data_IF_420234309138
#
_entry.id   IF_420234309138
#
_cell.length_a   1.000
_cell.length_b   1.000
_cell.length_c   1.000
_cell.angle_alpha   90.00
_cell.angle_beta   90.00
_cell.angle_gamma   90.00
#
_symmetry.space_group_name_H-M   'P 1'
#
loop_
_entity.id
_entity.type
_entity.pdbx_description
1 polymer ?
#
# COMPACT_ATOMS: atom_id res chain seq x y z
N UNK A 1 -12.67 -12.14 6.77
CA UNK A 1 -12.25 -11.64 8.55
C UNK A 1 -10.72 -10.74 8.30
N UNK A 2 -10.34 -10.35 8.97
CA UNK A 2 -9.47 -9.56 9.38
C UNK A 2 -8.86 -9.33 10.56
N UNK A 3 -6.95 -10.05 10.67
CA UNK A 3 -6.59 -10.45 11.66
C UNK A 3 -5.38 -9.40 12.12
N UNK A 4 -4.40 -9.35 12.59
CA UNK A 4 -3.19 -8.47 13.00
C UNK A 4 -2.36 -9.37 13.69
N UNK A 5 -1.05 -9.89 13.53
CA UNK A 5 -0.11 -10.58 13.40
C UNK A 5 0.82 -9.80 13.71
N UNK A 6 1.87 -10.77 14.71
CA UNK A 6 3.19 -10.29 14.91
C UNK A 6 4.19 -11.58 15.02
N UNK A 7 5.52 -10.63 14.74
CA UNK A 7 6.52 -12.32 14.31
C UNK A 7 7.32 -11.92 15.57
N UNK A 8 8.08 -13.06 16.49
CA UNK A 8 8.89 -13.51 17.63
C UNK A 8 9.88 -14.12 17.14
N UNK A 9 10.90 -13.86 17.60
CA UNK A 9 12.13 -14.65 17.77
C UNK A 9 11.64 -16.15 18.61
N UNK A 10 12.33 -16.93 18.68
CA UNK A 10 11.49 -18.31 19.09
C UNK A 10 12.11 -18.25 20.76
N UNK A 11 10.35 -18.38 21.02
CA UNK A 11 10.87 -18.34 22.30
C UNK A 11 10.64 -16.89 23.07
N UNK A 12 10.48 -15.67 21.80
CA UNK A 12 10.58 -14.07 22.47
C UNK A 12 9.50 -13.76 23.30
N UNK A 13 9.64 -13.24 24.01
CA UNK A 13 8.38 -12.47 24.96
C UNK A 13 8.24 -10.34 24.02
N UNK A 14 9.01 -10.61 22.94
CA UNK A 14 8.75 -9.19 22.53
C UNK A 14 8.47 -9.18 21.09
N UNK A 15 7.61 -9.00 20.33
CA UNK A 15 7.78 -8.96 18.82
C UNK A 15 8.53 -8.21 18.12
N UNK A 16 9.41 -8.66 17.32
CA UNK A 16 9.77 -7.85 15.88
C UNK A 16 9.52 -7.15 15.15
N UNK A 17 8.34 -7.38 14.80
CA UNK A 17 7.59 -7.18 13.58
C UNK A 17 6.05 -6.94 14.16
N UNK A 18 5.19 -5.94 13.67
CA UNK A 18 3.49 -6.10 14.13
C UNK A 18 3.14 -5.86 12.61
N UNK A 19 2.09 -6.67 11.91
CA UNK A 19 1.15 -6.11 10.44
C UNK A 19 -0.33 -6.60 10.58
N UNK A 20 -1.01 -6.15 9.59
CA UNK A 20 -2.50 -6.70 9.49
C UNK A 20 -2.42 -7.42 8.15
N UNK A 21 -3.49 -8.45 8.21
CA UNK A 21 -3.59 -9.42 7.41
C UNK A 21 -4.86 -10.06 7.10
N UNK A 22 -5.44 -10.27 5.91
CA UNK A 22 -6.78 -11.65 5.67
C UNK A 22 -5.60 -13.06 4.91
N UNK A 23 -6.39 -13.61 5.20
CA UNK A 23 -5.90 -15.79 4.51
C UNK A 23 -4.44 -15.78 5.17
N UNK A 24 -3.85 -16.03 3.70
CA UNK A 24 -2.42 -16.49 4.59
C UNK A 24 -1.16 -15.01 4.50
N UNK A 25 -1.62 -13.98 5.06
CA UNK A 25 -0.96 -12.76 4.63
C UNK A 25 0.17 -12.94 5.41
N UNK A 26 0.22 -13.77 7.12
CA UNK A 26 1.19 -13.66 8.03
C UNK A 26 2.19 -14.75 7.46
N UNK A 27 1.75 -15.80 6.92
CA UNK A 27 2.91 -16.59 6.37
C UNK A 27 3.39 -16.28 5.58
N UNK A 28 2.78 -15.66 4.41
CA UNK A 28 3.41 -15.14 2.85
C UNK A 28 4.52 -13.97 3.64
N UNK A 29 4.24 -13.37 4.11
CA UNK A 29 4.62 -12.02 4.86
C UNK A 29 6.62 -12.24 5.10
N UNK A 30 6.55 -13.85 5.31
CA UNK A 30 7.72 -14.41 6.15
C UNK A 30 8.91 -14.62 5.10
N UNK A 31 8.53 -15.01 3.61
CA UNK A 31 8.83 -14.84 2.77
C UNK A 31 9.07 -13.93 1.26
N UNK A 32 8.19 -13.42 1.56
CA UNK A 32 8.27 -12.23 0.79
C UNK A 32 7.71 -10.86 1.33
N UNK A 33 8.32 -10.83 2.17
CA UNK A 33 8.60 -9.28 3.19
C UNK A 33 8.97 -8.26 1.93
N UNK A 34 8.19 -7.34 2.06
CA UNK A 34 8.45 -5.58 1.37
C UNK A 34 9.03 -4.34 2.23
N UNK A 35 9.88 -5.40 3.65
CA UNK A 35 10.72 -4.62 4.42
C UNK A 35 11.43 -5.55 4.65
N UNK A 36 12.68 -4.50 4.32
CA UNK A 36 13.92 -5.24 4.29
C UNK A 36 14.47 -5.43 5.38
N UNK A 37 14.30 -4.83 6.62
CA UNK A 37 14.86 -4.76 8.03
C UNK A 37 14.41 -6.23 8.47
N UNK A 38 13.02 -6.16 8.40
CA UNK A 38 12.36 -7.47 8.41
C UNK A 38 12.93 -8.77 7.68
N UNK A 39 13.12 -8.76 6.57
CA UNK A 39 13.73 -9.69 5.75
C UNK A 39 14.93 -10.07 6.19
N UNK A 40 15.83 -8.93 6.14
CA UNK A 40 17.09 -9.65 7.34
C UNK A 40 16.85 -10.32 8.51
N UNK A 41 16.16 -9.56 9.41
CA UNK A 41 15.94 -10.51 10.50
C UNK A 41 15.28 -12.10 10.51
N UNK A 42 14.42 -12.17 9.30
CA UNK A 42 14.34 -13.70 8.94
C UNK A 42 15.51 -14.17 8.46
N UNK A 43 16.19 -13.68 7.57
CA UNK A 43 16.98 -14.44 7.20
C UNK A 43 18.27 -14.72 8.15
N UNK A 44 18.43 -13.91 9.03
CA UNK A 44 19.37 -14.16 10.06
C UNK A 44 18.86 -15.16 10.83
N UNK A 45 17.91 -15.46 11.24
CA UNK A 45 17.11 -16.54 12.11
C UNK A 45 17.29 -18.09 11.18
N UNK A 46 16.69 -17.64 10.61
CA UNK A 46 17.26 -18.71 9.37
C UNK A 46 18.45 -19.49 8.97
N UNK A 47 19.14 -18.54 8.78
CA UNK A 47 20.55 -18.96 8.46
C UNK A 47 21.27 -19.95 10.15
N UNK A 48 20.80 -19.19 11.36
CA UNK A 48 21.19 -20.14 12.91
C UNK A 48 20.12 -21.26 12.66
N UNK A 49 19.55 -22.08 11.67
CA UNK A 49 18.16 -22.55 12.14
C UNK A 49 17.08 -22.33 12.72
N UNK A 50 16.72 -21.09 13.28
CA UNK A 50 15.95 -21.15 13.73
C UNK A 50 14.19 -20.31 12.81
N UNK A 51 13.42 -20.53 13.03
CA UNK A 51 12.05 -19.97 12.29
C UNK A 51 11.53 -18.58 12.93
N UNK A 52 11.27 -17.29 12.71
CA UNK A 52 10.13 -17.15 13.27
C UNK A 52 8.85 -17.50 13.98
N UNK A 53 8.68 -17.07 14.59
CA UNK A 53 7.15 -17.43 15.31
C UNK A 53 6.01 -16.23 15.22
N UNK A 54 4.95 -16.86 14.77
CA UNK A 54 4.07 -16.01 14.13
C UNK A 54 3.06 -16.14 15.16
N UNK A 55 2.28 -15.06 15.67
CA UNK A 55 1.23 -15.14 16.58
C UNK A 55 -0.13 -14.40 16.46
N UNK A 56 -1.48 -14.63 16.44
CA UNK A 56 -2.11 -14.06 15.78
C UNK A 56 -2.56 -13.47 17.36
N UNK A 57 -2.89 -12.13 16.98
CA UNK A 57 -3.01 -11.13 18.22
C UNK A 57 -4.31 -10.42 18.49
N UNK A 58 -4.99 -10.43 17.01
CA UNK A 58 -6.23 -10.03 17.08
C UNK A 58 -7.72 -10.14 15.61
N UNK A 59 -8.36 -10.38 16.09
CA UNK A 59 -9.28 -10.71 14.92
C UNK A 59 -10.45 -9.50 14.92
N UNK A 60 -10.68 -9.01 13.67
CA UNK A 60 -12.07 -8.30 13.76
C UNK A 60 -12.38 -7.93 12.07
N UNK A 61 -12.96 -6.48 11.86
CA UNK A 61 -13.21 -6.05 10.77
C UNK A 61 -11.77 -5.30 10.51
N UNK A 62 -12.03 -5.10 8.75
CA UNK A 62 -10.69 -4.03 8.45
C UNK A 62 -10.24 -3.02 9.33
N UNK A 63 -11.38 -2.21 9.49
CA UNK A 63 -11.03 -0.81 10.24
C UNK A 63 -10.68 -0.79 11.93
N UNK A 64 -11.07 -2.31 12.67
CA UNK A 64 -10.66 -2.58 13.75
C UNK A 64 -9.66 -3.45 14.20
N UNK A 65 -9.03 -4.26 12.92
CA UNK A 65 -7.66 -4.70 12.75
C UNK A 65 -6.53 -3.44 12.05
N UNK A 66 -7.18 -2.23 11.25
CA UNK A 66 -6.34 -1.09 11.28
C UNK A 66 -6.19 -0.42 12.74
N UNK A 67 -6.98 -0.19 13.62
CA UNK A 67 -6.87 0.68 14.69
C UNK A 67 -5.82 -0.53 15.64
N UNK A 68 -6.06 -1.88 15.53
CA UNK A 68 -5.36 -2.35 16.52
C UNK A 68 -3.71 -2.25 16.16
N UNK A 69 -3.84 -2.63 14.61
CA UNK A 69 -1.96 -2.76 14.34
C UNK A 69 -1.43 -1.35 14.67
N UNK A 70 -2.34 -0.07 14.66
CA UNK A 70 -1.78 1.37 14.76
C UNK A 70 -1.69 1.38 16.08
N UNK A 71 -2.33 0.67 17.58
CA UNK A 71 -2.37 0.87 18.55
C UNK A 71 -1.00 -0.51 18.99
N UNK A 72 -1.13 -1.40 18.48
CA UNK A 72 0.59 -1.88 19.03
C UNK A 72 1.11 -1.69 18.89
N UNK A 73 1.52 -1.18 17.51
CA UNK A 73 3.03 -0.31 16.87
C UNK A 73 3.45 0.99 17.79
N UNK A 74 2.44 1.53 18.09
CA UNK A 74 2.70 2.93 19.11
C UNK A 74 2.82 2.44 20.56
N UNK A 75 2.20 1.28 20.87
CA UNK A 75 2.77 0.78 22.20
C UNK A 75 4.16 -0.09 22.52
N UNK A 76 4.75 -0.82 21.84
CA UNK A 76 5.90 -1.38 21.69
C UNK A 76 6.90 -0.64 20.76
N UNK A 77 6.53 0.13 20.27
CA UNK A 77 7.26 1.68 19.52
C UNK A 77 8.36 1.07 18.17
N UNK A 78 8.80 1.95 17.94
CA UNK A 78 9.56 1.26 16.27
C UNK A 78 11.39 1.97 16.76
N UNK A 79 11.64 1.15 15.97
CA UNK A 79 13.12 0.66 15.94
C UNK A 79 13.99 2.21 15.34
N UNK A 80 13.01 2.50 14.46
CA UNK A 80 13.71 3.66 13.21
C UNK A 80 14.06 4.41 13.80
N UNK A 81 12.60 5.07 15.27
CA UNK A 81 12.45 6.08 15.59
C UNK A 81 12.69 5.89 17.11
N UNK A 82 13.91 4.96 17.70
CA UNK A 82 14.66 4.63 18.57
C UNK A 82 13.94 4.19 20.10
N UNK A 83 12.14 4.38 19.70
CA UNK A 83 11.25 4.41 20.43
C UNK A 83 10.87 2.73 20.84
N UNK A 84 11.43 1.27 20.40
CA UNK A 84 11.41 0.42 20.70
C UNK A 84 11.94 -1.02 19.59
N UNK A 85 11.15 -1.83 20.12
CA UNK A 85 11.99 -2.76 19.03
C UNK A 85 11.07 -3.30 17.36
N UNK A 86 10.49 -2.79 17.45
CA UNK A 86 9.69 -3.18 16.00
C UNK A 86 10.23 -2.63 15.23
N UNK A 87 10.78 -3.60 13.77
CA UNK A 87 11.12 -3.25 12.54
C UNK A 87 10.25 -2.76 11.89
N UNK A 88 9.04 -2.34 11.78
CA UNK A 88 8.16 -1.68 11.44
C UNK A 88 8.46 -0.37 10.33
N UNK A 89 8.45 0.25 9.49
CA UNK A 89 8.82 1.09 8.88
C UNK A 89 7.65 2.00 8.66
N UNK A 90 6.48 2.13 9.20
CA UNK A 90 5.34 2.64 9.42
C UNK A 90 4.55 2.99 10.71
N UNK A 91 3.33 3.97 11.35
CA UNK A 91 2.68 3.76 12.41
C UNK A 91 1.59 2.91 12.16
N UNK A 92 1.61 2.04 10.98
CA UNK A 92 0.42 1.03 10.81
C UNK A 92 -0.65 1.71 10.17
N UNK A 93 -1.62 1.25 9.57
CA UNK A 93 -2.68 1.94 9.07
C UNK A 93 -2.79 2.53 7.35
N UNK A 94 -1.72 2.50 7.08
CA UNK A 94 -1.24 3.40 5.69
C UNK A 94 -1.22 2.35 4.31
N UNK A 95 -1.46 1.08 4.86
CA UNK A 95 -1.49 0.46 3.41
C UNK A 95 -0.12 0.48 2.66
N UNK A 96 -0.43 0.67 1.28
CA UNK A 96 0.73 1.24 0.45
C UNK A 96 1.06 2.32 0.53
N UNK A 97 0.51 3.24 1.46
CA UNK A 97 -0.01 4.77 1.01
C UNK A 97 0.59 5.80 2.01
N UNK A 98 2.21 5.26 2.66
CA UNK A 98 2.69 6.04 3.52
C UNK A 98 4.66 5.69 3.12
N UNK A 99 4.56 5.03 2.46
CA UNK A 99 6.21 4.30 2.31
C UNK A 99 6.93 5.30 2.25
N UNK A 100 7.90 5.55 3.13
CA UNK A 100 9.21 6.58 3.01
C UNK A 100 9.67 6.19 2.27
N UNK A 101 10.16 6.35 1.16
CA UNK A 101 10.63 6.16 0.21
C UNK A 101 11.68 6.67 0.12
N UNK A 102 12.70 6.41 -0.23
CA UNK A 102 14.36 6.90 -0.16
C UNK A 102 14.84 7.54 -1.59
N UNK A 103 15.16 8.90 -1.48
CA UNK A 103 15.07 9.71 -2.76
C UNK A 103 15.37 9.07 -4.24
N UNK A 104 16.28 8.34 -4.10
CA UNK A 104 16.60 7.23 -5.44
C UNK A 104 15.79 6.47 -5.95
N UNK A 105 14.91 5.47 -5.08
CA UNK A 105 13.30 4.96 -5.62
C UNK A 105 12.79 5.49 -6.24
N UNK A 106 12.41 6.79 -5.09
CA UNK A 106 11.50 7.50 -5.91
C UNK A 106 11.91 8.34 -7.63
N UNK A 107 13.19 8.35 -7.69
CA UNK A 107 13.89 8.43 -9.17
C UNK A 107 13.68 7.28 -9.89
N UNK A 108 13.81 6.20 -9.66
CA UNK A 108 13.45 5.43 -10.07
C UNK A 108 12.31 4.86 -11.21
N UNK A 109 11.12 5.10 -9.80
CA UNK A 109 10.16 5.07 -10.29
C UNK A 109 9.59 5.85 -11.05
N UNK A 110 10.07 7.39 -11.03
CA UNK A 110 9.77 8.39 -12.08
C UNK A 110 10.45 8.01 -13.41
N UNK A 111 11.43 7.43 -13.41
CA UNK A 111 12.24 7.35 -14.79
C UNK A 111 11.59 6.24 -15.51
N UNK A 112 10.89 5.00 -14.38
CA UNK A 112 10.30 3.85 -14.89
C UNK A 112 9.05 4.86 -15.48
N UNK A 113 8.23 5.43 -15.02
CA UNK A 113 6.86 6.25 -15.63
C UNK A 113 7.45 7.01 -16.91
N UNK A 114 8.47 7.78 -16.90
CA UNK A 114 8.76 8.42 -17.74
C UNK A 114 8.99 7.75 -19.22
N UNK A 115 9.88 6.76 -19.10
CA UNK A 115 10.03 5.56 -20.23
C UNK A 115 8.99 4.67 -21.04
N UNK A 116 7.88 4.40 -19.57
CA UNK A 116 6.29 3.85 -20.16
C UNK A 116 5.47 4.81 -21.00
N UNK A 117 5.85 6.38 -20.61
CA UNK A 117 4.80 7.71 -21.25
C UNK A 117 5.71 7.84 -22.39
N UNK A 118 7.09 7.98 -23.13
CA UNK A 118 7.66 7.78 -23.98
C UNK A 118 7.28 6.86 -25.45
N UNK A 119 6.91 5.65 -24.19
CA UNK A 119 6.86 4.45 -25.38
C UNK A 119 5.63 4.52 -25.99
N UNK A 120 4.94 4.91 -27.03
CA UNK A 120 3.93 5.28 -28.08
C UNK A 120 3.02 3.95 -28.08
N UNK A 121 3.66 2.62 -27.87
CA UNK A 121 2.61 1.18 -27.91
C UNK A 121 2.13 1.16 -26.55
N UNK A 122 2.76 1.57 -25.12
CA UNK A 122 2.51 1.28 -23.46
C UNK A 122 1.95 2.21 -23.56
N UNK A 123 2.07 3.60 -24.40
CA UNK A 123 1.03 4.84 -23.67
C UNK A 123 0.02 4.76 -24.64
N UNK A 124 -0.59 4.08 -25.87
CA UNK A 124 -1.46 4.06 -26.29
C UNK A 124 -2.20 2.65 -25.81
N UNK A 125 -1.90 1.62 -25.03
CA UNK A 125 -2.61 0.77 -24.72
C UNK A 125 -2.97 0.97 -23.35
N UNK A 126 -2.60 2.10 -22.45
CA UNK A 126 -2.95 2.74 -21.00
C UNK A 126 -3.76 3.67 -21.25
N UNK A 127 -3.92 3.81 -22.30
CA UNK A 127 -5.11 5.52 -22.64
C UNK A 127 -6.39 4.67 -23.36
N UNK A 128 -6.05 3.06 -24.11
CA UNK A 128 -7.07 2.76 -24.20
C UNK A 128 -7.85 1.88 -22.88
N UNK A 129 -6.94 1.23 -21.78
CA UNK A 129 -7.75 0.65 -20.98
C UNK A 129 -8.36 2.12 -19.94
N UNK A 130 -7.77 3.10 -20.03
CA UNK A 130 -8.75 3.86 -19.46
C UNK A 130 -10.03 4.09 -19.96
N UNK A 131 -10.41 4.60 -21.43
CA UNK A 131 -11.35 4.87 -21.96
C UNK A 131 -11.92 3.82 -21.85
N UNK A 132 -11.76 2.15 -21.79
CA UNK A 132 -12.73 1.11 -21.95
C UNK A 132 -13.72 0.74 -20.43
N UNK A 133 -12.66 1.79 -19.10
CA UNK A 133 -12.92 1.80 -17.88
C UNK A 133 -14.18 2.98 -17.46
N UNK A 134 -14.08 3.74 -18.23
CA UNK A 134 -14.73 4.54 -18.40
C UNK A 134 -16.39 3.85 -19.03
N UNK A 135 -16.61 3.46 -20.01
CA UNK A 135 -17.50 2.51 -20.49
C UNK A 135 -18.16 1.68 -19.98
N UNK A 136 -17.11 0.75 -19.29
CA UNK A 136 -17.82 -0.13 -18.03
C UNK A 136 -18.93 0.86 -16.96
N UNK A 137 -19.68 0.75 -16.80
CA UNK A 137 -20.95 1.11 -15.78
C UNK A 137 -20.00 0.95 -14.55
N UNK A 138 -20.01 -0.37 -13.85
CA UNK A 138 -19.30 -0.67 -12.05
C UNK A 138 -18.15 0.24 -12.41
N UNK A 139 -17.17 -0.71 -13.37
CA UNK A 139 -15.97 0.60 -13.49
C UNK A 139 -15.85 2.16 -13.18
N UNK A 140 -16.58 2.89 -13.57
CA UNK A 140 -17.08 4.08 -13.52
C UNK A 140 -17.49 4.44 -12.23
N UNK A 141 -18.09 3.53 -11.93
CA UNK A 141 -19.03 4.33 -10.54
C UNK A 141 -17.47 4.10 -9.37
N UNK A 142 -17.24 2.46 -9.69
CA UNK A 142 -15.45 2.42 -8.45
C UNK A 142 -14.82 3.47 -8.48
N UNK A 143 -14.81 3.91 -9.87
CA UNK A 143 -13.62 5.03 -10.04
C UNK A 143 -14.31 6.68 -9.50
N UNK A 144 -15.05 6.84 -9.33
CA UNK A 144 -16.17 7.92 -8.80
C UNK A 144 -16.17 7.85 -7.71
N UNK A 145 -16.48 6.53 -6.92
CA UNK A 145 -16.12 6.56 -5.56
C UNK A 145 -15.02 6.82 -5.03
N UNK A 146 -13.92 6.16 -5.83
CA UNK A 146 -12.38 6.44 -5.37
C UNK A 146 -11.78 8.02 -5.77
N UNK A 147 -12.82 8.58 -6.15
CA UNK A 147 -12.31 10.12 -6.57
C UNK A 147 -13.17 10.90 -5.32
N UNK A 148 -14.29 10.35 -4.93
CA UNK A 148 -14.83 10.90 -3.67
C UNK A 148 -14.44 10.41 -1.90
N UNK A 149 -13.98 9.12 -1.88
CA UNK A 149 -13.40 8.49 -0.86
C UNK A 149 -11.68 9.56 -0.63
N UNK A 150 -11.16 10.09 -1.60
CA UNK A 150 -9.81 10.67 -1.62
C UNK A 150 -9.65 11.97 -1.44
N UNK A 151 -10.78 12.89 -1.17
CA UNK A 151 -11.14 13.96 -1.33
C UNK A 151 -10.99 14.60 -2.72
N UNK A 152 -12.05 15.90 -2.87
CA UNK A 152 -12.15 16.63 -4.00
C UNK A 152 -10.56 16.86 -4.68
N UNK A 153 -10.80 16.39 -6.03
CA UNK A 153 -9.63 17.13 -6.46
C UNK A 153 -9.58 17.09 -8.07
N UNK A 154 -10.87 16.08 -8.34
CA UNK A 154 -11.24 15.64 -9.98
C UNK A 154 -12.40 17.03 -9.97
N UNK A 155 -13.91 16.60 -9.28
CA UNK A 155 -14.79 16.84 -8.84
C UNK A 155 -14.13 18.82 -9.51
N UNK A 156 -13.37 19.23 -8.11
CA UNK A 156 -12.88 20.61 -8.04
C UNK A 156 -12.31 21.61 -9.43
N UNK A 157 -11.23 20.75 -10.14
CA UNK A 157 -10.31 20.50 -11.02
C UNK A 157 -11.96 21.11 -12.33
N UNK A 158 -12.61 19.86 -12.28
CA UNK A 158 -13.84 19.99 -13.58
C UNK A 158 -14.68 21.41 -13.10
N UNK A 159 -14.69 21.94 -11.75
CA UNK A 159 -15.60 23.42 -11.44
C UNK A 159 -14.58 24.40 -11.68
N UNK A 160 -13.65 24.42 -11.25
CA UNK A 160 -12.82 25.51 -11.70
C UNK A 160 -12.88 25.69 -13.03
N UNK A 161 -12.33 24.72 -14.43
CA UNK A 161 -12.15 25.07 -15.38
C UNK A 161 -13.29 25.05 -16.66
N UNK A 162 -14.50 25.51 -16.82
CA UNK A 162 -15.43 24.87 -17.67
C UNK A 162 -15.08 25.01 -18.87
N UNK A 163 -13.68 25.52 -19.42
CA UNK A 163 -13.49 25.50 -20.85
C UNK A 163 -12.61 23.81 -21.32
N UNK A 164 -12.12 23.44 -19.94
CA UNK A 164 -11.54 22.48 -20.35
C UNK A 164 -12.88 20.73 -20.19
N UNK A 165 -13.48 21.17 -19.65
CA UNK A 165 -15.27 20.38 -19.72
C UNK A 165 -16.16 20.36 -20.90
N UNK A 166 -15.85 21.75 -21.60
CA UNK A 166 -16.47 21.95 -22.98
C UNK A 166 -15.61 21.27 -23.91
N UNK A 167 -14.12 21.38 -24.26
CA UNK A 167 -13.29 20.57 -25.29
C UNK A 167 -13.05 19.29 -25.24
N UNK A 168 -12.98 18.87 -24.01
CA UNK A 168 -13.52 17.10 -23.79
C UNK A 168 -14.65 16.69 -24.05
N UNK A 169 -16.03 17.21 -23.88
CA UNK A 169 -16.89 17.03 -24.37
C UNK A 169 -17.25 17.10 -25.64
N UNK A 170 -16.45 17.93 -26.75
CA UNK A 170 -16.64 18.24 -27.81
C UNK A 170 -15.91 17.11 -28.59
N UNK A 171 -14.65 16.59 -27.90
CA UNK A 171 -13.82 15.89 -28.71
C UNK A 171 -14.04 14.45 -28.48
N UNK A 172 -15.04 13.73 -27.34
CA UNK A 172 -16.19 12.87 -26.86
C UNK A 172 -16.98 12.41 -27.84
N UNK A 173 -17.82 13.72 -28.33
CA UNK A 173 -19.08 13.46 -29.61
C UNK A 173 -18.38 13.48 -31.01
N UNK A 174 -16.96 13.70 -31.27
CA UNK A 174 -16.71 13.27 -32.96
C UNK A 174 -16.11 12.26 -32.88
N UNK A 175 -16.23 11.58 -31.54
CA UNK A 175 -14.86 10.24 -31.86
C UNK A 175 -15.94 8.91 -31.83
#
# INVERSE_FOLDING_TARGET
MFYVYAYFEPGGKVPFYIGKGVHHRSRVHLSRSHNSAVARKIAVLRGNGFEPEVRLLYFGTDEQCKLEEIRLIRLFGRRDLAGGPLLNCTDGGDGTTKRVRYKRELELLRAAARRQWNNESTRAKKIAGIIESWRNPTTRENRLLGAIKGGATLRDRILANPAARRRLSEQMKRA
#
